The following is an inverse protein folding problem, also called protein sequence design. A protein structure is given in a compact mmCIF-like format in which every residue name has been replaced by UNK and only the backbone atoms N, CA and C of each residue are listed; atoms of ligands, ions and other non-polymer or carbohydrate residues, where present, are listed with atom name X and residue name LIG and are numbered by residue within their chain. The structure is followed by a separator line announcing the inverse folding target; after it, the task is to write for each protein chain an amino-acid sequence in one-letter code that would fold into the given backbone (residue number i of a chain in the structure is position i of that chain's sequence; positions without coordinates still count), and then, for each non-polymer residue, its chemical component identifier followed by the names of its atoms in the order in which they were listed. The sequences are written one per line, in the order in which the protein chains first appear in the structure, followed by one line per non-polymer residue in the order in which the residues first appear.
data_IF_812421008858
#
_entry.id   IF_812421008858
#
_cell.length_a   1.000
_cell.length_b   1.000
_cell.length_c   1.000
_cell.angle_alpha   90.00
_cell.angle_beta   90.00
_cell.angle_gamma   90.00
#
_symmetry.space_group_name_H-M   'P 1'
#
loop_
_entity.id
_entity.type
_entity.pdbx_description
1 polymer ?
#
# COMPACT_ATOMS: atom_id res chain seq x y z
N UNK A 1 -16.61 -5.73 -0.55
CA UNK A 1 -15.30 -6.44 -0.46
C UNK A 1 -15.07 -8.02 -0.03
N UNK A 2 -14.83 -8.49 -0.58
CA UNK A 2 -14.43 -10.20 -1.53
C UNK A 2 -12.70 -10.98 -0.53
N UNK A 3 -13.20 -11.34 -0.13
CA UNK A 3 -11.88 -12.38 1.09
C UNK A 3 -11.15 -12.88 -0.50
N UNK A 4 -9.68 -13.05 -0.26
CA UNK A 4 -9.06 -13.83 -1.30
C UNK A 4 -8.64 -12.62 -2.62
N UNK A 5 -9.74 -11.74 -2.90
CA UNK A 5 -9.64 -10.73 -4.18
C UNK A 5 -8.82 -9.42 -3.46
N UNK A 6 -10.39 -9.00 -2.09
CA UNK A 6 -9.71 -7.48 -2.10
C UNK A 6 -8.81 -7.50 -0.88
N UNK A 7 -8.83 -8.66 -0.19
CA UNK A 7 -8.06 -8.76 1.24
C UNK A 7 -7.94 -10.29 1.46
N UNK A 8 -6.86 -10.37 2.60
CA UNK A 8 -6.56 -12.01 2.62
C UNK A 8 -6.29 -11.43 4.24
N UNK A 9 -6.18 -12.85 5.15
CA UNK A 9 -5.87 -12.64 6.76
C UNK A 9 -4.07 -13.25 6.47
N UNK A 10 -3.09 -12.37 6.97
CA UNK A 10 -2.18 -13.12 7.16
C UNK A 10 -1.88 -14.07 8.37
N UNK A 11 -0.60 -14.47 8.98
CA UNK A 11 -0.57 -15.71 9.98
C UNK A 11 -0.82 -15.56 11.00
N UNK A 12 -0.86 -13.76 11.36
CA UNK A 12 -1.00 -13.12 12.38
C UNK A 12 -2.47 -12.78 12.62
N UNK A 13 -3.37 -13.02 11.86
CA UNK A 13 -5.29 -13.15 11.65
C UNK A 13 -5.30 -10.96 11.06
N UNK A 14 -4.14 -10.81 11.19
CA UNK A 14 -4.40 -9.43 10.17
C UNK A 14 -5.23 -9.03 9.00
N UNK A 15 -6.08 -8.29 8.46
CA UNK A 15 -6.24 -7.92 7.09
C UNK A 15 -5.17 -7.12 6.73
N UNK A 16 -4.86 -7.87 5.48
CA UNK A 16 -4.15 -7.50 4.36
C UNK A 16 -4.65 -7.38 3.26
N UNK A 17 -4.98 -5.93 2.81
CA UNK A 17 -5.60 -5.55 1.42
C UNK A 17 -4.45 -5.50 0.39
N UNK A 18 -5.04 -6.07 -1.10
CA UNK A 18 -4.38 -6.39 -2.14
C UNK A 18 -4.52 -5.08 -2.85
N UNK A 19 -3.23 -5.27 -3.86
CA UNK A 19 -3.36 -4.21 -5.20
C UNK A 19 -4.55 -3.94 -5.37
N UNK A 20 -5.19 -4.84 -6.07
CA UNK A 20 -6.76 -4.76 -6.57
C UNK A 20 -7.75 -3.99 -5.57
N UNK A 21 -7.64 -4.40 -4.30
CA UNK A 21 -8.53 -3.58 -3.33
C UNK A 21 -8.26 -2.01 -3.71
N UNK A 22 -6.87 -1.78 -3.31
CA UNK A 22 -6.43 -0.21 -3.80
C UNK A 22 -6.69 0.39 -5.08
N UNK A 23 -6.70 -0.32 -6.37
CA UNK A 23 -6.72 0.12 -7.41
C UNK A 23 -8.94 0.50 -7.76
N UNK A 24 -9.50 -0.58 -6.87
CA UNK A 24 -10.68 -0.05 -6.32
C UNK A 24 -11.27 1.55 -6.19
N UNK A 25 -10.23 1.38 -4.93
CA UNK A 25 -10.53 2.55 -4.28
C UNK A 25 -9.66 3.44 -5.13
N UNK A 26 -9.26 3.09 -5.88
CA UNK A 26 -8.70 4.68 -6.92
C UNK A 26 -7.61 5.91 -6.45
N UNK A 27 -7.11 5.33 -4.69
CA UNK A 27 -6.29 6.30 -4.46
C UNK A 27 -5.84 5.86 -3.21
N UNK A 28 -3.96 6.30 -3.00
CA UNK A 28 -3.33 6.09 -2.04
C UNK A 28 -3.80 6.47 -0.92
N UNK A 29 -4.42 5.42 -0.13
CA UNK A 29 -4.78 5.99 1.87
C UNK A 29 -3.39 6.63 2.27
N UNK A 30 -2.11 6.68 2.37
CA UNK A 30 -1.35 6.99 3.19
C UNK A 30 -0.65 6.43 3.98
N UNK A 31 -0.84 4.98 4.32
CA UNK A 31 -0.69 3.95 5.47
C UNK A 31 0.11 3.40 4.85
N UNK A 32 1.33 3.02 3.88
CA UNK A 32 2.56 2.60 3.53
C UNK A 32 1.94 1.23 3.60
N UNK A 33 0.53 0.70 2.99
CA UNK A 33 0.54 -0.85 2.63
C UNK A 33 1.43 -1.54 1.82
N UNK A 34 1.71 -3.24 2.31
CA UNK A 34 2.74 -3.89 1.58
C UNK A 34 2.26 -3.94 -0.22
N UNK A 35 0.94 -4.17 -0.39
CA UNK A 35 0.37 -3.71 -1.58
C UNK A 35 -0.06 -2.56 -2.26
N UNK A 36 0.61 -1.80 -1.95
CA UNK A 36 0.38 -0.18 -2.40
C UNK A 36 0.42 -0.27 -4.21
N UNK A 37 -0.52 -0.22 -4.66
CA UNK A 37 0.17 0.52 -6.04
C UNK A 37 0.18 1.70 -6.88
N UNK A 38 -0.06 2.58 -6.07
CA UNK A 38 0.09 3.69 -6.16
C UNK A 38 1.41 4.66 -5.60
N UNK A 39 3.06 3.61 -5.48
CA UNK A 39 4.01 4.04 -5.20
C UNK A 39 4.03 4.80 -3.83
N UNK A 40 3.34 4.91 -3.23
CA UNK A 40 3.39 5.43 -1.73
C UNK A 40 3.21 6.73 -1.49
N UNK A 41 2.44 7.66 -2.87
CA UNK A 41 2.60 9.00 -3.01
C UNK A 41 2.10 9.44 -1.77
N UNK A 42 1.13 8.99 -0.78
CA UNK A 42 0.22 9.69 0.23
C UNK A 42 0.96 9.48 1.23
N UNK A 43 1.94 8.58 1.05
CA UNK A 43 2.11 8.10 2.75
C UNK A 43 3.32 9.23 3.08
N UNK A 44 3.41 9.99 4.42
CA UNK A 44 4.40 11.37 4.90
C UNK A 44 5.83 10.50 5.09
N UNK A 45 6.49 11.91 4.42
CA UNK A 45 8.11 11.02 4.56
C UNK A 45 8.57 10.45 5.89
N UNK A 46 8.12 11.14 6.82
CA UNK A 46 8.14 10.70 8.47
C UNK A 46 8.34 9.09 8.66
N UNK A 47 7.18 8.57 8.01
CA UNK A 47 7.10 7.40 7.89
C UNK A 47 7.21 6.29 6.73
N UNK A 48 7.87 7.05 5.74
CA UNK A 48 8.11 6.60 4.78
C UNK A 48 9.47 5.98 4.76
N UNK A 49 10.74 6.62 5.08
CA UNK A 49 11.94 5.65 5.53
C UNK A 49 11.94 4.32 6.22
N UNK A 50 11.31 3.61 6.69
CA UNK A 50 10.41 2.90 7.74
C UNK A 50 10.04 1.48 6.85
N UNK A 51 9.22 2.26 5.93
CA UNK A 51 7.93 1.31 5.91
C UNK A 51 7.93 0.93 4.31
N UNK A 52 8.64 1.62 3.55
CA UNK A 52 8.66 1.79 2.03
C UNK A 52 9.97 0.57 1.24
N UNK A 53 10.24 0.17 0.35
CA UNK A 53 11.34 -0.57 0.25
C UNK A 53 11.95 0.38 -0.36
N UNK A 54 13.71 -0.04 -0.23
CA UNK A 54 14.32 1.34 -0.89
C UNK A 54 14.17 1.02 -2.53
N UNK A 55 13.71 0.27 -3.45
CA UNK A 55 13.66 -0.18 -4.56
C UNK A 55 12.67 1.15 -5.16
N UNK A 56 11.53 1.08 -4.04
CA UNK A 56 10.56 2.75 -4.60
C UNK A 56 11.20 3.73 -4.51
N UNK A 57 11.40 4.30 -5.56
CA UNK A 57 11.77 6.14 -5.41
C UNK A 57 10.31 6.65 -5.54
N UNK A 58 10.10 7.79 -4.97
CA UNK A 58 9.02 8.75 -5.05
C UNK A 58 8.95 9.95 -5.14
N UNK A 59 10.26 9.79 -5.82
CA UNK A 59 10.88 11.20 -6.14
C UNK A 59 10.69 11.76 -7.67
N UNK A 60 10.43 11.01 -8.78
CA UNK A 60 9.96 10.74 -9.89
C UNK A 60 9.29 11.90 -10.52
N UNK A 61 8.81 12.98 -9.77
CA UNK A 61 7.85 13.91 -9.93
C UNK A 61 8.76 14.95 -10.63
N UNK A 62 7.92 14.59 -11.95
CA UNK A 62 8.74 16.11 -12.97
C UNK A 62 7.49 16.71 -13.07
#
# INVERSE_FOLDING_TARGET
MVEGTDFYYNEQGYVVFTAAWHLQRGSCCGNGCKHCPFNYINVPNTAAEKIIPPDIDRNEKA
#
